data_IF_499936764169
#
_entry.id   IF_499936764169
#
_cell.length_a   1.000
_cell.length_b   1.000
_cell.length_c   1.000
_cell.angle_alpha   90.00
_cell.angle_beta   90.00
_cell.angle_gamma   90.00
#
_symmetry.space_group_name_H-M   'P 1'
#
loop_
_entity.id
_entity.type
_entity.pdbx_description
1 polymer ?
#
# COMPACT_ATOMS: atom_id res chain seq x y z
N UNK A 1 32.31 -30.99 -26.57
CA UNK A 1 31.09 -31.35 -26.17
C UNK A 1 30.31 -30.92 -24.52
N UNK A 2 30.43 -29.51 -24.74
CA UNK A 2 30.14 -29.21 -23.81
C UNK A 2 28.41 -29.34 -23.49
N UNK A 3 28.15 -29.72 -22.08
CA UNK A 3 26.49 -29.94 -21.78
C UNK A 3 25.98 -28.97 -21.24
N UNK A 4 25.05 -28.21 -21.96
CA UNK A 4 24.40 -27.08 -21.51
C UNK A 4 23.94 -27.20 -20.43
N UNK A 5 24.34 -27.49 -19.15
CA UNK A 5 23.32 -27.69 -17.87
C UNK A 5 22.37 -26.30 -17.66
N UNK A 6 21.27 -26.00 -18.09
CA UNK A 6 20.79 -25.33 -17.85
C UNK A 6 19.97 -25.07 -16.35
N UNK A 7 20.41 -24.25 -16.34
CA UNK A 7 20.36 -23.63 -14.52
C UNK A 7 18.27 -23.62 -14.35
N UNK A 8 18.00 -24.25 -14.01
CA UNK A 8 16.53 -24.74 -13.48
C UNK A 8 16.43 -24.25 -11.92
N UNK A 9 15.55 -23.31 -12.37
CA UNK A 9 15.39 -22.41 -11.40
C UNK A 9 14.34 -22.70 -10.06
N UNK A 10 14.49 -23.08 -8.58
CA UNK A 10 14.26 -23.72 -8.15
C UNK A 10 12.97 -23.07 -7.64
N UNK A 11 11.24 -24.20 -8.04
CA UNK A 11 10.31 -23.90 -7.67
C UNK A 11 10.17 -23.79 -5.98
N UNK A 12 11.60 -23.09 -5.07
CA UNK A 12 11.00 -22.93 -3.61
C UNK A 12 9.93 -21.90 -3.42
N UNK A 13 8.49 -22.37 -3.14
CA UNK A 13 7.34 -21.80 -2.52
C UNK A 13 7.09 -21.82 -1.11
N UNK A 14 7.55 -20.42 -0.22
CA UNK A 14 7.27 -20.53 1.01
C UNK A 14 5.77 -19.69 1.00
N UNK A 15 5.21 -20.16 2.32
CA UNK A 15 3.78 -19.20 2.26
C UNK A 15 4.05 -18.97 3.67
N UNK A 16 3.50 -17.40 4.25
CA UNK A 16 3.44 -16.87 5.25
C UNK A 16 2.21 -16.14 5.56
N UNK A 17 1.99 -16.43 7.32
CA UNK A 17 1.08 -15.40 6.99
C UNK A 17 1.26 -14.14 7.82
N UNK A 18 1.20 -12.73 7.35
CA UNK A 18 1.37 -11.49 8.25
C UNK A 18 -0.26 -11.25 9.38
N UNK A 19 0.50 -11.00 10.40
CA UNK A 19 -0.51 -10.60 11.72
C UNK A 19 -0.07 -9.05 12.30
N UNK A 20 -1.29 -8.41 11.67
CA UNK A 20 -1.38 -6.74 12.10
C UNK A 20 -1.02 -6.69 13.33
N UNK A 21 -0.14 -6.00 13.87
CA UNK A 21 0.15 -5.88 15.62
C UNK A 21 -0.35 -4.46 15.94
N UNK A 22 -0.23 -3.53 14.99
CA UNK A 22 -0.62 -2.60 15.00
C UNK A 22 -2.52 -2.03 14.79
N UNK A 23 -3.27 -1.01 15.46
CA UNK A 23 -4.77 -0.81 14.91
C UNK A 23 -4.46 -0.05 13.64
N UNK A 24 -3.41 0.57 13.28
CA UNK A 24 -3.64 1.31 12.42
C UNK A 24 -2.26 0.91 11.31
N UNK A 25 -2.84 0.26 10.06
CA UNK A 25 -2.48 -0.09 9.03
C UNK A 25 -2.84 1.03 7.77
N UNK A 26 -1.91 1.81 7.04
CA UNK A 26 -2.35 2.32 6.29
C UNK A 26 -1.14 2.22 4.70
N UNK A 27 -1.60 1.55 3.70
CA UNK A 27 -1.25 1.33 2.64
C UNK A 27 -1.84 2.66 1.45
N UNK A 28 -1.38 3.18 0.76
CA UNK A 28 -2.37 4.10 0.19
C UNK A 28 -2.05 3.45 -1.45
N UNK A 29 -3.46 3.77 -2.19
CA UNK A 29 -3.52 3.68 -3.54
C UNK A 29 -3.26 4.70 -4.27
N UNK A 30 -2.98 4.51 -5.76
CA UNK A 30 -2.65 5.54 -6.76
C UNK A 30 -3.53 6.56 -6.97
N UNK A 31 -4.81 6.24 -6.53
CA UNK A 31 -5.66 7.79 -5.95
C UNK A 31 -5.41 8.24 -4.77
N UNK A 32 -4.58 9.29 -4.53
CA UNK A 32 -4.06 9.69 -3.69
C UNK A 32 -4.49 10.57 -2.79
N UNK A 33 -6.01 10.97 -3.29
CA UNK A 33 -6.79 11.83 -2.28
C UNK A 33 -8.36 11.88 -2.48
N UNK A 34 -9.45 11.13 -1.64
CA UNK A 34 -10.64 11.34 -2.09
C UNK A 34 -11.42 13.02 -2.21
N UNK A 35 -11.95 13.48 -2.89
CA UNK A 35 -12.92 14.73 -3.34
C UNK A 35 -13.67 14.68 -1.72
N UNK A 36 -14.25 15.30 -1.19
CA UNK A 36 -15.46 15.70 -0.15
C UNK A 36 -16.82 15.07 -0.71
N UNK A 37 -16.93 15.06 -1.84
CA UNK A 37 -17.95 14.92 -2.14
C UNK A 37 -18.28 13.12 -2.71
N UNK A 38 -17.09 12.22 -2.55
CA UNK A 38 -16.73 10.58 -2.82
C UNK A 38 -17.02 10.02 -1.58
N UNK A 39 -16.96 11.11 -0.36
CA UNK A 39 -17.85 10.47 1.27
C UNK A 39 -18.52 11.21 1.69
N UNK A 40 -19.13 10.55 2.67
CA UNK A 40 -20.23 11.64 3.72
C UNK A 40 -19.43 11.02 4.93
N UNK A 41 -19.01 11.82 5.75
CA UNK A 41 -18.55 12.32 7.31
C UNK A 41 -19.62 12.28 8.27
N UNK A 42 -19.76 11.50 8.78
CA UNK A 42 -21.01 11.48 10.25
C UNK A 42 -20.15 11.71 11.00
N UNK A 43 -20.62 11.98 12.55
CA UNK A 43 -20.04 12.12 13.96
C UNK A 43 -18.69 10.59 14.20
N UNK A 44 -19.46 9.57 13.88
CA UNK A 44 -18.78 8.54 13.88
C UNK A 44 -18.17 7.39 12.48
N UNK A 45 -19.05 7.93 11.84
CA UNK A 45 -17.66 6.92 10.78
C UNK A 45 -17.35 7.80 9.39
N UNK A 46 -17.08 7.52 8.40
CA UNK A 46 -16.84 8.12 7.28
C UNK A 46 -17.30 6.88 6.24
N UNK A 47 -18.25 7.55 5.60
CA UNK A 47 -18.86 6.20 4.12
C UNK A 47 -18.45 6.65 2.94
N UNK A 48 -17.55 5.96 2.28
CA UNK A 48 -17.38 5.77 0.81
C UNK A 48 -18.68 5.25 -0.13
N UNK A 49 -19.33 5.61 -0.47
CA UNK A 49 -20.64 4.87 -1.55
C UNK A 49 -19.75 4.12 -2.65
N UNK A 50 -20.27 2.82 -3.35
CA UNK A 50 -20.32 2.79 -4.50
C UNK A 50 -20.85 3.38 -5.45
N UNK A 51 -19.94 3.82 -6.24
CA UNK A 51 -20.37 5.30 -6.72
C UNK A 51 -21.62 5.22 -8.16
N UNK A 52 -21.54 3.60 -8.69
CA UNK A 52 -22.57 3.65 -9.07
C UNK A 52 -23.53 3.06 -9.04
N UNK A 53 -24.07 2.20 -7.64
CA UNK A 53 -25.29 1.93 -6.82
C UNK A 53 -25.45 3.16 -6.75
N UNK A 54 -25.07 4.18 -6.25
CA UNK A 54 -25.34 5.30 -5.92
C UNK A 54 -26.09 6.47 -7.10
N UNK A 55 -25.29 6.46 -8.01
CA UNK A 55 -25.65 7.29 -9.38
C UNK A 55 -27.19 6.60 -9.48
N UNK A 56 -27.56 5.39 -9.50
CA UNK A 56 -28.37 4.68 -10.07
C UNK A 56 -29.52 5.05 -9.14
N UNK A 57 -29.18 4.59 -7.99
CA UNK A 57 -30.59 4.87 -6.74
C UNK A 57 -31.12 6.54 -6.81
N UNK A 58 -30.07 7.27 -7.10
CA UNK A 58 -30.29 8.73 -6.99
C UNK A 58 -30.91 9.10 -8.58
N UNK A 59 -30.66 8.60 -9.56
CA UNK A 59 -31.62 8.57 -10.79
C UNK A 59 -32.99 8.39 -10.58
N UNK A 60 -33.41 7.02 -9.95
CA UNK A 60 -34.58 6.21 -9.74
C UNK A 60 -35.92 7.43 -8.84
N UNK A 61 -35.06 7.77 -7.74
CA UNK A 61 -35.72 9.18 -7.20
C UNK A 61 -35.50 10.28 -7.94
N UNK A 62 -35.18 10.80 -8.84
CA UNK A 62 -35.04 11.83 -9.35
C UNK A 62 -34.10 13.08 -8.98
N UNK A 63 -33.71 12.35 -7.84
CA UNK A 63 -32.13 13.26 -7.61
C UNK A 63 -30.79 13.33 -7.86
N UNK A 64 -30.95 12.45 -9.06
CA UNK A 64 -29.48 13.00 -9.58
C UNK A 64 -29.05 14.44 -9.88
N UNK A 65 -29.66 14.67 -10.42
CA UNK A 65 -29.33 16.32 -11.05
C UNK A 65 -28.60 17.32 -9.41
N UNK A 66 -29.44 17.14 -8.42
CA UNK A 66 -28.96 17.87 -6.98
C UNK A 66 -27.68 17.11 -6.81
N UNK A 67 -27.87 15.86 -7.56
CA UNK A 67 -26.51 15.44 -6.51
C UNK A 67 -25.11 15.52 -7.28
N UNK A 68 -25.01 16.02 -9.06
CA UNK A 68 -24.41 16.45 -9.70
C UNK A 68 -24.19 17.68 -9.36
N UNK A 69 -25.30 18.54 -9.32
CA UNK A 69 -25.36 19.91 -8.93
C UNK A 69 -24.56 20.19 -7.06
N UNK A 70 -24.34 19.34 -6.38
CA UNK A 70 -23.70 19.45 -5.10
C UNK A 70 -22.20 18.98 -5.36
N UNK A 71 -22.17 18.34 -6.20
CA UNK A 71 -20.52 17.50 -6.50
C UNK A 71 -20.06 19.11 -7.22
N UNK A 72 -20.38 19.92 -8.15
CA UNK A 72 -20.18 21.31 -8.95
C UNK A 72 -19.91 22.21 -8.33
N UNK A 73 -20.59 22.01 -6.91
CA UNK A 73 -20.17 23.27 -5.68
C UNK A 73 -19.75 22.78 -5.01
N UNK A 74 -19.19 21.43 -4.65
CA UNK A 74 -18.33 20.83 -3.52
C UNK A 74 -18.70 21.22 -2.22
N UNK A 75 -20.26 20.54 -2.30
CA UNK A 75 -20.88 20.60 -0.95
C UNK A 75 -21.39 19.38 -0.50
N UNK A 76 -22.22 19.61 0.52
CA UNK A 76 -22.07 18.17 1.14
C UNK A 76 -23.44 17.50 0.52
N UNK A 77 -22.99 16.27 0.43
CA UNK A 77 -24.40 15.20 -0.49
C UNK A 77 -25.44 15.32 0.61
N UNK A 78 -25.31 15.24 1.90
CA UNK A 78 -25.94 14.32 3.06
C UNK A 78 -27.40 14.76 2.92
N UNK A 79 -27.68 15.87 2.77
CA UNK A 79 -28.98 16.04 2.89
C UNK A 79 -29.60 15.77 1.55
N UNK A 80 -29.14 15.26 0.43
CA UNK A 80 -29.65 14.91 -0.82
C UNK A 80 -29.96 13.36 -0.41
N UNK A 81 -29.07 13.05 0.50
CA UNK A 81 -29.19 11.39 0.90
C UNK A 81 -30.35 11.32 1.64
N UNK A 82 -30.27 11.84 2.81
CA UNK A 82 -31.58 12.11 3.66
C UNK A 82 -32.80 12.41 3.09
N UNK A 83 -32.99 12.59 2.01
CA UNK A 83 -34.25 13.15 1.47
C UNK A 83 -34.34 12.33 0.15
N UNK A 84 -33.33 10.92 -0.33
CA UNK A 84 -33.53 10.57 -1.03
C UNK A 84 -33.63 8.92 -0.27
N UNK A 85 -33.07 9.08 0.71
CA UNK A 85 -33.14 7.20 1.45
C UNK A 85 -33.48 7.45 2.68
N UNK A 86 -34.04 8.89 3.17
CA UNK A 86 -34.42 8.90 4.85
C UNK A 86 -33.04 8.69 5.48
N UNK A 87 -33.63 8.57 7.31
CA UNK A 87 -32.29 8.71 8.51
C UNK A 87 -31.54 7.59 7.90
N UNK A 88 -31.36 6.97 7.44
CA UNK A 88 -30.97 5.40 7.40
C UNK A 88 -29.97 5.02 6.34
N UNK A 89 -29.98 6.20 5.66
CA UNK A 89 -29.54 6.21 4.19
C UNK A 89 -28.15 5.13 4.21
N UNK A 90 -27.41 5.04 5.01
CA UNK A 90 -26.17 4.35 5.22
C UNK A 90 -26.47 2.76 5.20
N UNK A 91 -27.59 2.09 5.27
CA UNK A 91 -28.82 0.93 4.95
C UNK A 91 -28.68 0.91 4.01
N UNK A 92 -28.80 2.03 2.53
CA UNK A 92 -30.13 2.17 1.24
C UNK A 92 -29.20 1.14 0.65
N UNK A 93 -30.12 0.16 -0.75
CA UNK A 93 -29.75 -0.37 -1.35
C UNK A 93 -30.07 0.15 -3.03
N UNK A 94 -29.37 0.09 -3.93
CA UNK A 94 -29.91 0.07 -5.26
C UNK A 94 -30.59 -0.61 -5.60
N UNK A 95 -31.81 -0.78 -6.88
CA UNK A 95 -32.51 -1.48 -7.73
C UNK A 95 -32.20 -2.83 -7.64
N UNK A 96 -30.70 -3.31 -7.76
CA UNK A 96 -30.36 -4.74 -7.76
C UNK A 96 -30.41 -4.88 -6.64
N UNK A 97 -30.58 -4.50 -5.69
CA UNK A 97 -30.10 -4.91 -4.22
C UNK A 97 -28.62 -4.91 -3.66
N UNK A 98 -27.86 -3.95 -4.47
CA UNK A 98 -26.53 -3.77 -4.42
C UNK A 98 -26.41 -2.49 -3.02
N UNK A 99 -25.55 -2.44 -1.75
CA UNK A 99 -25.32 -1.66 -0.67
C UNK A 99 -24.82 -0.32 -1.43
N UNK A 100 -25.37 0.40 -1.28
CA UNK A 100 -24.93 1.69 -1.79
C UNK A 100 -23.62 2.13 -0.83
N UNK A 101 -23.92 1.81 -0.04
CA UNK A 101 -22.62 2.02 1.46
C UNK A 101 -22.16 0.86 2.20
N UNK A 102 -21.93 -0.24 1.34
CA UNK A 102 -21.20 -1.69 1.64
C UNK A 102 -19.91 -1.31 3.09
N UNK A 103 -20.12 -2.64 4.30
CA UNK A 103 -19.70 -2.61 5.18
C UNK A 103 -17.86 -2.30 4.68
N UNK A 104 -17.44 -2.46 4.30
CA UNK A 104 -15.88 -2.85 3.88
C UNK A 104 -15.26 -1.03 3.52
N UNK A 105 -16.28 -0.04 2.93
CA UNK A 105 -15.94 1.11 2.58
C UNK A 105 -16.18 1.99 3.56
N UNK A 106 -16.37 1.34 4.64
CA UNK A 106 -17.04 2.38 6.45
C UNK A 106 -16.06 2.35 6.87
N UNK A 107 -15.33 3.77 7.50
CA UNK A 107 -13.46 3.64 8.16
C UNK A 107 -14.98 4.49 9.31
N UNK A 108 -13.80 4.20 10.99
CA UNK A 108 -14.47 4.84 12.13
C UNK A 108 -13.83 6.12 11.72
N UNK A 109 -14.55 7.07 12.38
CA UNK A 109 -13.67 8.67 12.67
C UNK A 109 -13.41 8.56 13.51
N UNK A 110 -12.06 9.35 13.45
CA UNK A 110 -11.22 9.21 14.48
C UNK A 110 -10.63 10.59 15.15
N UNK A 111 -11.20 11.74 14.36
CA UNK A 111 -11.39 12.54 14.98
C UNK A 111 -12.69 13.48 14.63
N UNK A 112 -12.95 14.98 15.67
CA UNK A 112 -14.11 16.07 15.18
C UNK A 112 -13.43 17.14 13.95
N UNK A 113 -12.16 17.31 14.08
CA UNK A 113 -11.92 18.25 13.13
C UNK A 113 -12.64 18.39 11.68
N UNK A 114 -12.99 18.63 10.82
CA UNK A 114 -13.38 18.60 9.16
C UNK A 114 -12.23 17.47 8.74
N UNK A 115 -12.81 16.77 7.98
CA UNK A 115 -11.92 16.07 6.65
C UNK A 115 -11.61 16.79 5.78
N UNK A 116 -10.12 16.83 5.73
CA UNK A 116 -9.85 17.74 4.57
C UNK A 116 -8.85 17.23 3.52
N UNK A 117 -8.76 15.76 3.66
CA UNK A 117 -7.88 15.01 3.13
C UNK A 117 -7.84 13.56 3.71
N UNK A 118 -8.71 12.74 2.58
CA UNK A 118 -9.26 10.99 3.25
C UNK A 118 -8.89 10.51 2.20
N UNK A 119 -7.18 9.81 2.80
CA UNK A 119 -6.68 8.59 1.13
C UNK A 119 -7.38 7.95 1.70
N UNK A 120 -7.82 6.65 0.78
CA UNK A 120 -8.09 5.40 0.87
C UNK A 120 -6.89 4.23 0.70
N UNK A 121 -7.22 2.99 2.02
CA UNK A 121 -6.36 2.18 2.00
C UNK A 121 -6.53 1.45 0.29
N UNK A 122 -5.68 0.73 0.28
CA UNK A 122 -5.50 0.05 -1.41
C UNK A 122 -6.49 -1.16 -1.34
N UNK A 123 -7.32 -1.16 -2.29
CA UNK A 123 -8.38 -2.34 -2.51
C UNK A 123 -7.68 -3.00 -3.73
N UNK A 124 -8.53 -4.28 -3.68
CA UNK A 124 -8.59 -5.14 -5.02
C UNK A 124 -9.52 -5.06 -5.78
N UNK A 125 -9.51 -5.31 -6.74
CA UNK A 125 -10.45 -5.27 -7.91
C UNK A 125 -11.91 -5.26 -7.50
N UNK A 126 -12.85 -6.32 -6.77
CA UNK A 126 -13.50 -6.66 -6.23
C UNK A 126 -14.26 -5.55 -4.76
N UNK A 127 -12.94 -4.37 -4.31
CA UNK A 127 -13.21 -3.20 -3.29
C UNK A 127 -12.71 -3.67 -1.99
N UNK A 128 -12.02 -5.07 -2.01
CA UNK A 128 -11.82 -5.33 -0.77
C UNK A 128 -10.01 -5.14 0.15
N UNK A 129 -9.73 -4.81 0.95
CA UNK A 129 -8.76 -4.35 1.53
C UNK A 129 -7.56 -5.58 1.22
N UNK A 130 -5.96 -5.61 0.69
CA UNK A 130 -5.51 -6.70 0.89
C UNK A 130 -3.86 -5.65 0.94
N UNK A 131 -2.96 -6.38 1.50
CA UNK A 131 -1.48 -5.57 1.23
C UNK A 131 -0.88 -6.19 0.02
N UNK A 132 -0.26 -5.04 -1.05
CA UNK A 132 0.56 -5.42 -2.00
C UNK A 132 1.51 -6.46 -1.83
N UNK A 133 2.01 -7.00 -2.77
CA UNK A 133 3.49 -7.95 -2.85
C UNK A 133 4.42 -6.60 -2.82
N UNK A 134 4.37 -5.75 -3.70
CA UNK A 134 5.52 -4.49 -3.49
C UNK A 134 5.12 -3.90 -2.72
N UNK A 135 4.71 -4.03 -1.81
CA UNK A 135 4.62 -2.86 -0.62
C UNK A 135 5.44 -4.19 0.78
N UNK A 136 4.90 -5.03 0.59
CA UNK A 136 5.70 -6.23 1.29
C UNK A 136 7.32 -6.65 0.66
N UNK A 137 7.48 -7.03 -0.25
CA UNK A 137 8.56 -6.98 -0.74
C UNK A 137 9.25 -5.40 -0.47
N UNK A 138 9.57 -4.22 -0.75
CA UNK A 138 9.58 -2.98 -0.23
C UNK A 138 10.34 -3.08 1.66
N UNK A 139 9.10 -3.73 2.35
CA UNK A 139 9.96 -3.67 3.58
C UNK A 139 10.93 -4.74 4.00
N UNK A 140 10.73 -5.71 3.27
CA UNK A 140 12.14 -6.76 3.20
C UNK A 140 13.34 -6.11 2.54
N UNK A 141 13.05 -5.48 1.58
CA UNK A 141 14.32 -5.20 0.89
C UNK A 141 14.85 -4.04 1.68
N UNK A 142 13.66 -3.29 2.38
CA UNK A 142 14.60 -2.39 3.32
C UNK A 142 15.30 -2.89 5.03
N UNK A 143 14.52 -4.29 5.26
CA UNK A 143 15.15 -4.76 5.95
C UNK A 143 16.30 -6.06 5.89
N UNK A 144 16.40 -6.52 4.46
CA UNK A 144 18.05 -6.51 4.21
C UNK A 144 19.00 -5.34 3.96
N UNK A 145 18.75 -4.24 3.37
CA UNK A 145 19.80 -3.16 3.26
C UNK A 145 20.49 -2.40 5.02
N UNK A 146 19.52 -2.92 5.78
CA UNK A 146 19.58 -2.33 6.92
C UNK A 146 20.46 -3.80 7.60
N UNK A 147 20.89 -4.47 7.43
CA UNK A 147 21.43 -5.80 7.88
C UNK A 147 22.67 -5.70 7.50
N UNK A 148 22.62 -5.31 6.01
CA UNK A 148 23.89 -5.47 5.17
C UNK A 148 24.92 -4.62 5.75
N UNK A 149 24.17 -3.02 5.84
CA UNK A 149 24.68 -1.56 6.60
C UNK A 149 24.96 -2.36 7.59
N UNK A 150 24.31 -2.51 8.95
CA UNK A 150 24.57 -3.03 10.20
C UNK A 150 26.13 -3.37 10.38
N UNK A 151 26.09 -4.81 9.11
CA UNK A 151 26.94 -5.79 9.29
C UNK A 151 27.98 -5.40 8.15
N UNK A 152 28.95 -4.45 7.78
CA UNK A 152 29.04 -4.37 6.67
C UNK A 152 30.64 -4.82 6.27
N UNK A 153 30.97 -4.74 7.24
CA UNK A 153 32.70 -5.67 7.56
C UNK A 153 32.60 -6.96 7.57
N UNK A 154 31.23 -7.56 7.63
CA UNK A 154 31.19 -8.62 7.29
C UNK A 154 30.93 -9.62 5.89
N UNK A 155 30.56 -8.44 5.46
CA UNK A 155 29.23 -8.43 4.25
C UNK A 155 30.76 -7.59 3.20
N UNK A 156 31.45 -7.11 3.54
CA UNK A 156 32.28 -7.06 2.34
C UNK A 156 31.84 -5.43 1.87
N UNK A 157 30.78 -4.45 2.35
CA UNK A 157 29.83 -3.77 1.85
C UNK A 157 31.10 -2.65 1.93
N UNK A 158 31.43 -1.66 0.61
CA UNK A 158 32.15 -0.53 -0.05
C UNK A 158 32.40 0.52 2.08
N UNK A 159 32.99 1.17 2.30
CA UNK A 159 33.27 1.83 3.19
C UNK A 159 32.32 2.84 3.03
N UNK A 160 32.39 3.42 1.96
CA UNK A 160 31.67 4.80 1.05
C UNK A 160 30.06 4.98 1.27
N UNK A 161 29.72 3.34 1.36
CA UNK A 161 28.52 3.17 1.64
C UNK A 161 27.86 2.63 3.40
N UNK A 162 28.77 2.66 4.04
CA UNK A 162 28.74 1.88 5.53
C UNK A 162 27.73 3.19 6.21
N UNK A 163 27.13 2.85 7.22
CA UNK A 163 26.46 3.75 8.20
C UNK A 163 26.60 4.85 8.98
N UNK A 164 28.63 4.67 9.17
CA UNK A 164 28.51 6.23 9.71
C UNK A 164 29.00 7.32 8.77
N UNK A 165 28.43 7.36 7.52
CA UNK A 165 29.19 8.48 6.73
C UNK A 165 27.45 8.77 6.38
N UNK A 166 26.68 7.84 6.15
CA UNK A 166 25.26 8.45 5.61
C UNK A 166 24.10 8.39 7.12
N UNK A 167 24.22 7.82 8.17
CA UNK A 167 24.14 8.76 9.48
C UNK A 167 24.19 10.14 9.63
N UNK A 168 25.38 9.99 9.13
CA UNK A 168 26.43 11.70 9.68
C UNK A 168 26.10 12.47 8.19
N UNK A 169 25.52 12.51 7.24
CA UNK A 169 25.19 12.86 6.20
C UNK A 169 23.76 12.95 6.55
N UNK A 170 22.44 12.33 6.77
CA UNK A 170 21.79 12.30 7.28
C UNK A 170 21.61 13.31 8.50
N UNK A 171 22.46 13.39 9.80
CA UNK A 171 22.05 13.90 10.91
C UNK A 171 22.93 15.81 10.08
N UNK A 172 23.68 16.14 9.34
CA UNK A 172 24.00 17.11 8.89
C UNK A 172 22.97 17.54 7.99
N UNK A 173 21.91 16.82 7.03
CA UNK A 173 20.91 17.45 6.26
C UNK A 173 19.64 17.79 6.91
N UNK A 174 19.97 16.65 8.45
CA UNK A 174 18.72 16.97 9.33
C UNK A 174 18.69 18.46 9.91
N UNK A 175 19.13 19.31 9.59
CA UNK A 175 19.22 20.73 10.10
C UNK A 175 17.92 21.77 9.51
N UNK A 176 17.71 21.11 8.21
CA UNK A 176 16.55 22.65 7.55
C UNK A 176 15.64 21.61 6.41
N UNK A 177 15.76 20.62 5.91
CA UNK A 177 14.98 20.15 5.26
C UNK A 177 14.22 18.60 5.15
N UNK A 178 12.70 18.30 5.81
CA UNK A 178 12.40 17.78 6.04
C UNK A 178 11.67 16.30 5.77
N UNK A 179 11.41 16.58 4.68
CA UNK A 179 10.61 15.90 3.88
C UNK A 179 11.08 15.28 1.78
N UNK A 180 11.61 16.36 1.28
CA UNK A 180 12.04 15.70 -0.10
C UNK A 180 13.29 15.63 -0.18
N UNK A 181 14.50 15.75 0.33
CA UNK A 181 15.62 15.00 0.29
C UNK A 181 15.52 13.53 0.66
N UNK A 182 14.84 12.96 1.73
CA UNK A 182 14.33 11.66 1.87
C UNK A 182 14.38 10.50 1.01
N UNK A 183 13.97 10.48 -0.22
CA UNK A 183 13.75 9.05 -1.28
C UNK A 183 15.03 9.62 -2.29
N UNK A 184 15.50 10.59 -2.64
CA UNK A 184 16.52 10.80 -3.87
C UNK A 184 17.85 10.26 -3.69
N UNK A 185 18.50 10.30 -2.49
CA UNK A 185 19.25 9.64 -2.04
C UNK A 185 19.57 8.66 -1.91
N UNK A 186 18.51 8.34 -0.66
CA UNK A 186 18.25 6.51 -0.76
C UNK A 186 18.10 5.67 -1.44
N UNK A 187 17.58 6.44 -2.87
CA UNK A 187 16.78 5.23 -4.21
C UNK A 187 18.47 5.31 -4.57
N UNK A 188 19.06 6.03 -5.19
CA UNK A 188 20.82 6.06 -5.83
C UNK A 188 21.65 4.67 -5.02
N UNK A 189 21.59 5.37 -3.49
CA UNK A 189 21.91 4.26 -2.91
C UNK A 189 21.20 2.85 -2.80
N UNK A 190 20.25 3.01 -2.72
CA UNK A 190 19.60 1.48 -2.84
C UNK A 190 19.82 0.50 -4.28
N UNK A 191 20.06 1.17 -4.99
CA UNK A 191 20.02 0.97 -6.33
C UNK A 191 21.29 0.40 -6.49
N UNK A 192 22.30 1.15 -6.09
CA UNK A 192 23.89 0.65 -6.39
C UNK A 192 24.04 -0.92 -5.25
N UNK A 193 23.43 -0.80 -3.90
CA UNK A 193 23.55 -1.84 -2.63
C UNK A 193 23.06 -2.96 -3.28
N UNK A 194 21.80 -2.93 -4.69
CA UNK A 194 20.77 -4.21 -5.00
C UNK A 194 21.35 -4.29 -6.40
N UNK A 195 21.55 -3.41 -6.96
CA UNK A 195 21.87 -3.72 -8.94
C UNK A 195 24.01 -4.00 -8.93
N UNK A 196 24.55 -3.49 -7.90
CA UNK A 196 26.41 -3.51 -7.90
C UNK A 196 26.64 -5.00 -7.43
N UNK A 197 26.23 -5.99 -8.16
CA UNK A 197 26.61 -7.29 -7.94
C UNK A 197 27.07 -8.01 -9.40
N UNK A 198 28.76 -8.72 -9.87
CA UNK A 198 28.37 -9.55 -10.71
C UNK A 198 28.27 -10.43 -10.73
N UNK A 199 27.51 -10.77 -12.28
CA UNK A 199 27.00 -11.64 -12.33
C UNK A 199 27.92 -13.03 -13.02
N UNK A 200 28.80 -13.30 -12.99
CA UNK A 200 29.37 -14.66 -13.65
C UNK A 200 28.90 -15.52 -14.23
N UNK A 201 29.28 -15.48 -15.35
CA UNK A 201 29.12 -16.58 -16.07
C UNK A 201 29.98 -17.68 -16.09
N UNK A 202 29.76 -18.44 -15.63
CA UNK A 202 31.14 -19.49 -15.42
C UNK A 202 31.77 -20.02 -17.12
N UNK A 203 31.04 -19.88 -18.06
CA UNK A 203 31.39 -19.92 -19.08
C UNK A 203 32.06 -18.45 -20.45
N UNK A 204 31.84 -17.50 -19.87
CA UNK A 204 32.35 -16.36 -20.13
C UNK A 204 33.46 -15.62 -19.52
N UNK A 205 34.04 -15.11 -20.25
CA UNK A 205 35.23 -14.16 -19.53
C UNK A 205 34.76 -13.32 -19.06
N UNK A 206 34.92 -12.78 -17.63
CA UNK A 206 34.16 -11.12 -17.14
C UNK A 206 34.48 -10.65 -18.23
N UNK A 207 33.62 -9.60 -18.73
CA UNK A 207 34.02 -8.50 -19.94
C UNK A 207 32.94 -7.22 -19.23
N UNK A 208 33.22 -6.27 -17.94
CA UNK A 208 32.80 -5.53 -18.09
C UNK A 208 32.04 -4.52 -18.58
N UNK A 209 32.46 -4.23 -19.75
CA UNK A 209 31.65 -3.88 -20.53
C UNK A 209 29.90 -3.85 -21.19
N UNK A 210 30.16 -5.38 -20.48
CA UNK A 210 28.80 -5.75 -21.35
C UNK A 210 27.39 -6.08 -19.70
N UNK A 211 28.08 -5.75 -19.01
CA UNK A 211 27.38 -5.65 -17.61
C UNK A 211 26.27 -4.15 -17.69
N UNK A 212 25.61 -4.59 -17.46
CA UNK A 212 24.13 -3.21 -17.81
C UNK A 212 23.33 -2.80 -16.34
N UNK A 213 24.56 -2.56 -15.57
CA UNK A 213 23.72 -1.98 -14.39
C UNK A 213 22.05 -0.99 -14.27
N UNK A 214 20.95 -1.67 -14.01
CA UNK A 214 19.60 -1.08 -13.82
C UNK A 214 18.74 -1.97 -13.30
N UNK A 215 17.39 -1.69 -13.17
CA UNK A 215 15.99 -2.15 -12.63
C UNK A 215 16.25 -3.58 -13.09
N UNK A 216 16.63 -4.22 -14.27
CA UNK A 216 16.79 -5.41 -14.69
C UNK A 216 17.89 -5.94 -13.73
N UNK A 217 18.86 -5.91 -13.24
CA UNK A 217 19.89 -6.35 -12.45
C UNK A 217 19.95 -6.15 -10.97
N UNK A 218 18.42 -6.24 -10.08
CA UNK A 218 18.45 -5.66 -8.94
C UNK A 218 18.05 -7.49 -8.85
N UNK A 219 19.18 -7.65 -7.74
CA UNK A 219 19.09 -9.05 -7.23
C UNK A 219 17.36 -9.60 -6.55
N UNK A 220 16.84 -8.45 -6.19
CA UNK A 220 14.86 -8.91 -5.49
C UNK A 220 14.32 -8.80 -6.73
N UNK A 221 14.51 -8.82 -8.24
CA UNK A 221 13.84 -9.40 -9.29
C UNK A 221 14.30 -11.08 -9.24
N UNK A 222 15.33 -11.67 -8.71
CA UNK A 222 14.98 -13.53 -8.02
C UNK A 222 13.73 -13.84 -7.40
N UNK A 223 13.19 -12.74 -6.49
CA UNK A 223 12.45 -12.86 -5.11
C UNK A 223 10.77 -12.57 -5.69
N UNK A 224 9.78 -13.20 -6.14
CA UNK A 224 8.66 -12.88 -6.32
C UNK A 224 7.55 -12.83 -4.92
N UNK A 225 6.78 -11.66 -4.88
CA UNK A 225 5.85 -11.86 -3.20
C UNK A 225 4.62 -11.36 -4.48
N UNK A 226 3.93 -12.20 -4.15
CA UNK A 226 2.45 -11.88 -4.34
C UNK A 226 1.63 -10.94 -3.40
N UNK A 227 0.91 -10.46 -3.92
CA UNK A 227 -0.33 -10.10 -3.32
C UNK A 227 -1.21 -10.68 -1.80
N UNK A 228 -1.46 -9.90 -1.13
CA UNK A 228 -1.86 -11.00 0.17
C UNK A 228 -3.26 -11.23 -0.12
N UNK A 229 -3.95 -11.88 0.01
CA UNK A 229 -5.69 -12.44 -0.26
C UNK A 229 -6.27 -11.37 1.12
N UNK A 230 -7.67 -11.28 0.58
CA UNK A 230 -8.19 -9.87 1.37
C UNK A 230 -7.79 -10.07 2.84
N UNK A 231 -7.86 -9.03 3.40
CA UNK A 231 -7.49 -8.91 5.03
C UNK A 231 -8.92 -9.50 5.95
N UNK A 232 -8.47 -10.53 6.66
CA UNK A 232 -9.37 -11.18 7.62
C UNK A 232 -9.79 -10.44 8.59
N UNK A 233 -10.84 -10.10 9.30
CA UNK A 233 -11.01 -9.78 10.58
C UNK A 233 -11.35 -10.62 11.11
N UNK A 234 -10.38 -11.14 12.57
CA UNK A 234 -10.52 -12.07 13.46
C UNK A 234 -10.91 -11.69 14.87
N UNK A 235 -11.96 -11.62 16.01
CA UNK A 235 -11.87 -11.42 17.15
C UNK A 235 -10.65 -12.38 18.09
N UNK A 236 -9.98 -11.70 18.41
CA UNK A 236 -8.57 -12.96 19.27
C UNK A 236 -9.35 -12.20 20.62
N UNK A 237 -9.41 -13.78 21.69
CA UNK A 237 -9.64 -12.44 23.36
C UNK A 237 -8.00 -12.90 24.13
N UNK A 238 -7.68 -12.23 23.97
CA UNK A 238 -6.49 -11.97 24.99
C UNK A 238 -6.57 -11.41 26.63
N UNK A 239 -6.23 -12.26 27.61
CA UNK A 239 -6.29 -11.80 29.33
C UNK A 239 -7.57 -11.18 29.76
N UNK A 240 -8.78 -11.87 29.06
CA UNK A 240 -10.46 -11.01 29.10
C UNK A 240 -10.46 -9.89 28.60
N UNK A 241 -9.86 -9.80 27.40
CA UNK A 241 -10.37 -8.48 26.44
C UNK A 241 -10.42 -8.62 25.08
N UNK A 242 -11.47 -8.70 24.18
CA UNK A 242 -11.49 -9.08 22.85
C UNK A 242 -10.89 -7.71 21.95
N UNK A 243 -9.78 -8.48 21.48
CA UNK A 243 -9.50 -7.31 20.83
C UNK A 243 -9.41 -7.83 18.62
N UNK A 244 -9.90 -6.85 18.07
CA UNK A 244 -10.18 -7.28 16.43
C UNK A 244 -8.91 -7.41 15.81
N UNK A 245 -8.50 -8.18 15.49
CA UNK A 245 -7.14 -8.73 14.54
C UNK A 245 -7.29 -8.70 12.83
N UNK A 246 -6.09 -8.44 12.27
CA UNK A 246 -6.43 -8.30 11.07
C UNK A 246 -5.53 -9.15 10.27
N UNK A 247 -5.46 -10.13 9.33
CA UNK A 247 -5.05 -11.08 8.97
C UNK A 247 -4.87 -11.21 7.26
N UNK A 248 -3.79 -11.85 7.29
CA UNK A 248 -3.13 -11.65 5.34
C UNK A 248 -2.31 -13.44 4.85
N UNK A 249 -3.05 -13.61 4.17
CA UNK A 249 -1.80 -14.90 3.68
C UNK A 249 -1.16 -14.17 2.65
N UNK A 250 -0.22 -14.51 2.00
CA UNK A 250 1.08 -14.43 1.04
C UNK A 250 1.82 -15.06 0.65
N UNK A 251 2.27 -15.79 -0.82
CA UNK A 251 3.23 -16.39 -1.16
C UNK A 251 4.59 -16.26 -1.76
#
# INVERSE_FOLDING_TARGET
>A
MLSSTSLTKPQTLDSCKIQLTSPMLHIGSEVSKLSPFEYVATPKFVYQPNAEALARSLYKQGRLPDYLYAIAQQETILPILEQAFGENWWQAEDPNGQPIFPKVSRSLRWTDQPIVDLRPMIHNGLGQLYIPGSSIKGAIRTAIAYHLLKHGDRYGVPKESRVSEIEHQLRQKMGSLRQKAKFADDSLFMDQLFTDFDLIDPDQPFNPQNYRKGPNTDFMRAVQVTDTEPLLEEKVERRGRTFLWQSACCR
#
